data_IF_882535202456
#
_entry.id   IF_882535202456
#
_cell.length_a   1.000
_cell.length_b   1.000
_cell.length_c   1.000
_cell.angle_alpha   90.00
_cell.angle_beta   90.00
_cell.angle_gamma   90.00
#
_symmetry.space_group_name_H-M   'P 1'
#
loop_
_entity.id
_entity.type
_entity.pdbx_description
1 polymer ?
#
# COMPACT_ATOMS: atom_id res chain seq x y z
N UNK A 1 18.55 7.74 -30.67
CA UNK A 1 18.42 8.64 -29.49
C UNK A 1 17.37 9.32 -29.36
N UNK A 2 16.62 8.79 -28.39
CA UNK A 2 15.48 9.65 -28.04
C UNK A 2 16.10 10.87 -27.19
N UNK A 3 15.62 11.84 -27.94
CA UNK A 3 15.98 13.16 -27.06
C UNK A 3 14.71 13.31 -25.88
N UNK A 4 15.27 13.69 -24.83
CA UNK A 4 14.24 13.86 -23.75
C UNK A 4 13.52 15.01 -24.07
N UNK A 5 12.05 15.05 -24.04
CA UNK A 5 11.63 16.52 -23.99
C UNK A 5 11.82 17.33 -22.97
N UNK A 6 11.88 18.59 -22.57
CA UNK A 6 12.35 19.20 -20.99
C UNK A 6 10.86 19.08 -20.66
N UNK A 7 10.60 18.39 -19.68
CA UNK A 7 9.62 18.13 -18.97
C UNK A 7 9.63 18.76 -17.91
N UNK A 8 8.67 19.78 -17.37
CA UNK A 8 8.59 20.02 -15.91
C UNK A 8 7.70 19.15 -15.03
N UNK A 9 8.40 18.76 -13.78
CA UNK A 9 7.53 17.99 -12.84
C UNK A 9 6.29 18.52 -12.41
N UNK A 10 5.30 18.58 -12.21
CA UNK A 10 3.95 19.34 -11.51
C UNK A 10 3.59 18.14 -10.53
N UNK A 11 4.29 18.48 -9.63
CA UNK A 11 3.94 18.14 -7.90
C UNK A 11 2.51 17.57 -8.23
N UNK A 12 2.00 16.24 -7.94
CA UNK A 12 0.16 16.08 -7.67
C UNK A 12 0.13 16.92 -5.92
N UNK A 13 -0.90 17.78 -5.84
CA UNK A 13 -1.31 18.67 -4.75
C UNK A 13 -2.24 17.48 -4.01
N UNK A 14 -1.85 17.00 -2.71
CA UNK A 14 -2.64 16.86 -1.84
C UNK A 14 -3.45 17.37 -0.81
N UNK A 15 -4.62 18.29 -0.83
CA UNK A 15 -5.35 19.47 -0.42
C UNK A 15 -6.52 18.91 0.23
N UNK A 16 -7.40 19.62 1.57
CA UNK A 16 -8.89 19.95 1.30
C UNK A 16 -9.07 17.89 1.51
N UNK A 17 -8.70 17.31 2.00
CA UNK A 17 -9.21 15.54 2.14
C UNK A 17 -10.05 15.59 3.45
N UNK A 18 -9.87 16.78 4.25
CA UNK A 18 -10.94 16.77 5.87
C UNK A 18 -12.10 16.95 5.62
N UNK A 19 -12.75 17.83 4.32
CA UNK A 19 -13.92 18.00 3.89
C UNK A 19 -14.82 17.19 3.72
N UNK A 20 -13.56 15.68 3.35
CA UNK A 20 -14.68 14.62 2.20
C UNK A 20 -14.27 13.74 3.47
N UNK A 21 -13.26 12.90 4.14
CA UNK A 21 -12.79 11.85 5.26
C UNK A 21 -13.51 12.27 6.80
N UNK A 22 -14.84 11.98 6.76
CA UNK A 22 -15.89 12.75 7.91
C UNK A 22 -16.03 11.16 8.85
N UNK A 23 -15.76 10.17 7.96
CA UNK A 23 -16.28 8.54 8.76
C UNK A 23 -15.03 7.88 9.33
N UNK A 24 -15.61 8.20 11.01
CA UNK A 24 -14.50 7.15 11.76
C UNK A 24 -14.77 5.41 12.07
N UNK A 25 -13.52 5.03 12.84
CA UNK A 25 -13.42 3.51 12.90
C UNK A 25 -14.69 2.56 12.68
N UNK A 26 -15.33 3.09 13.32
CA UNK A 26 -16.67 1.75 13.18
C UNK A 26 -17.55 2.19 12.10
N UNK A 27 -18.07 3.61 11.75
CA UNK A 27 -18.81 3.84 10.41
C UNK A 27 -17.75 2.99 9.12
N UNK A 28 -16.41 2.78 9.55
CA UNK A 28 -15.93 1.76 8.36
C UNK A 28 -15.62 0.39 8.52
N UNK A 29 -16.86 0.06 9.61
CA UNK A 29 -16.77 -1.28 10.35
C UNK A 29 -15.27 -1.66 10.74
N UNK A 30 -14.49 -1.05 11.43
CA UNK A 30 -13.20 -1.07 12.34
C UNK A 30 -12.84 -1.37 13.76
N UNK A 31 -12.07 -2.39 13.90
CA UNK A 31 -11.75 -2.04 15.19
C UNK A 31 -11.75 -1.01 15.97
N UNK A 32 -12.32 -0.59 17.43
CA UNK A 32 -11.22 0.46 18.13
C UNK A 32 -10.04 -0.06 19.31
N UNK A 33 -9.57 1.02 19.61
CA UNK A 33 -8.62 0.61 20.63
C UNK A 33 -7.32 -0.52 20.21
N UNK A 34 -7.01 -0.58 19.11
CA UNK A 34 -6.10 -1.29 18.50
C UNK A 34 -4.84 -0.61 17.40
N UNK A 35 -3.77 -0.84 17.09
CA UNK A 35 -3.20 0.26 16.04
C UNK A 35 -3.66 -0.75 14.89
N UNK A 36 -4.09 0.26 13.92
CA UNK A 36 -4.45 -0.07 12.85
C UNK A 36 -3.46 0.26 12.06
N UNK A 37 -3.05 -1.05 10.91
CA UNK A 37 -2.42 -1.15 9.38
C UNK A 37 -3.29 -0.82 8.23
N UNK A 38 -2.86 -0.26 7.13
CA UNK A 38 -3.92 -0.37 6.35
C UNK A 38 -2.89 -0.38 5.12
N UNK A 39 -3.54 -0.86 4.18
CA UNK A 39 -3.05 -1.11 2.49
C UNK A 39 -4.27 -1.00 1.88
N UNK A 40 -3.94 -0.04 0.27
CA UNK A 40 -5.02 -0.19 -0.46
C UNK A 40 -4.35 0.33 -1.74
N UNK A 41 -4.74 -1.09 -2.39
CA UNK A 41 -4.20 -1.27 -3.65
C UNK A 41 -5.17 -1.57 -4.84
N UNK A 42 -4.70 -1.85 -6.18
CA UNK A 42 -5.22 -1.84 -7.47
C UNK A 42 -5.18 -2.86 -7.85
N UNK A 43 -5.60 -4.82 -7.90
CA UNK A 43 -5.16 -5.86 -8.36
C UNK A 43 -4.93 -5.67 -9.99
N UNK A 44 -5.39 -5.16 -10.63
CA UNK A 44 -5.65 -4.55 -12.07
C UNK A 44 -4.02 -4.11 -12.44
N UNK A 45 -3.69 -3.16 -11.46
CA UNK A 45 -2.20 -2.71 -11.65
C UNK A 45 -1.11 -3.07 -11.62
N UNK A 46 -1.20 -4.75 -10.90
CA UNK A 46 0.07 -5.35 -11.07
C UNK A 46 -0.19 -5.81 -9.50
N UNK A 47 -0.42 -7.11 -9.77
CA UNK A 47 -0.49 -8.03 -7.98
C UNK A 47 0.75 -8.20 -7.61
N UNK A 48 1.27 -8.34 -8.06
CA UNK A 48 2.95 -8.62 -7.88
C UNK A 48 3.80 -7.40 -7.95
N UNK A 49 3.76 -6.28 -8.41
CA UNK A 49 3.91 -4.89 -8.60
C UNK A 49 3.85 -4.50 -6.74
N UNK A 50 2.44 -4.49 -6.76
CA UNK A 50 1.65 -3.76 -5.40
C UNK A 50 2.26 -4.77 -4.03
N UNK A 51 2.65 -6.15 -3.89
CA UNK A 51 3.40 -6.86 -3.52
C UNK A 51 2.94 -7.40 -2.15
N UNK A 52 0.89 -7.24 -2.03
CA UNK A 52 0.42 -7.58 -0.76
C UNK A 52 1.26 -8.78 0.10
N UNK A 53 1.84 -9.46 -0.68
CA UNK A 53 2.08 -11.34 0.04
C UNK A 53 3.44 -10.48 1.20
N UNK A 54 3.53 -10.07 0.96
CA UNK A 54 5.19 -9.40 1.34
C UNK A 54 4.58 -8.79 2.82
N UNK A 55 3.43 -7.94 2.74
CA UNK A 55 3.21 -7.56 3.68
C UNK A 55 2.50 -8.31 4.90
N UNK A 56 1.57 -9.22 4.28
CA UNK A 56 1.15 -10.28 5.18
C UNK A 56 2.40 -11.28 5.87
N UNK A 57 3.61 -11.38 5.35
CA UNK A 57 4.85 -12.65 5.64
C UNK A 57 5.25 -11.11 6.68
N UNK A 58 5.43 -9.82 6.64
CA UNK A 58 6.01 -9.02 7.64
C UNK A 58 5.03 -9.26 8.67
N UNK A 59 3.57 -8.86 8.65
CA UNK A 59 2.43 -8.33 9.76
C UNK A 59 2.52 -9.82 10.29
N UNK A 60 2.40 -11.45 10.05
CA UNK A 60 2.46 -12.60 10.48
C UNK A 60 3.43 -12.96 11.25
N UNK A 61 4.62 -12.64 10.90
CA UNK A 61 6.04 -12.27 11.50
C UNK A 61 6.38 -11.86 12.58
N UNK A 62 5.88 -10.56 12.32
CA UNK A 62 5.84 -9.69 13.85
C UNK A 62 4.78 -9.42 14.85
N UNK A 63 3.66 -9.74 14.25
CA UNK A 63 2.36 -9.66 15.26
C UNK A 63 1.65 -10.97 15.10
N UNK A 64 1.84 -11.52 14.38
CA UNK A 64 1.33 -12.96 14.60
C UNK A 64 -0.17 -13.37 14.65
N UNK A 65 -1.02 -13.40 15.71
CA UNK A 65 -2.35 -13.49 16.83
C UNK A 65 -3.05 -12.62 17.75
N UNK A 66 -1.75 -11.59 17.33
CA UNK A 66 -2.24 -10.29 18.97
C UNK A 66 -2.95 -9.32 18.45
N UNK A 67 -3.78 -9.31 19.55
CA UNK A 67 -4.84 -8.57 19.92
C UNK A 67 -5.28 -7.30 19.26
N UNK A 68 -3.96 -6.83 19.89
CA UNK A 68 -3.71 -5.05 19.65
C UNK A 68 -3.81 -4.25 19.03
N UNK A 69 -3.26 -5.26 17.80
CA UNK A 69 -3.06 -4.90 16.23
C UNK A 69 -3.69 -5.36 15.38
N UNK A 70 -3.72 -4.58 14.17
CA UNK A 70 -5.00 -5.27 13.36
C UNK A 70 -4.34 -4.74 11.80
N UNK A 71 -4.77 -5.56 10.79
CA UNK A 71 -4.29 -5.21 9.53
C UNK A 71 -5.33 -5.01 8.33
N UNK A 72 -5.79 -4.01 7.25
CA UNK A 72 -6.99 -3.60 7.01
C UNK A 72 -6.06 -4.07 5.66
N UNK A 73 -6.17 -4.66 4.57
CA UNK A 73 -5.81 -4.78 3.02
C UNK A 73 -7.08 -4.27 2.58
N UNK A 74 -7.30 -3.26 1.84
CA UNK A 74 -8.33 -2.83 0.94
C UNK A 74 -7.91 -2.68 -0.16
N UNK A 75 -8.49 -3.37 -1.31
CA UNK A 75 -8.08 -4.00 -2.67
C UNK A 75 -9.56 -4.00 -3.57
N UNK A 76 -9.12 -3.58 -4.97
CA UNK A 76 -9.95 -3.68 -5.71
C UNK A 76 -10.38 -4.24 -7.03
N UNK A 77 -10.82 -4.41 -8.20
CA UNK A 77 -10.44 -5.10 -8.99
C UNK A 77 -9.97 -6.45 -9.35
N UNK A 78 -10.32 -7.47 -8.23
CA UNK A 78 -9.91 -8.88 -7.89
C UNK A 78 -10.13 -9.81 -9.15
N UNK A 79 -11.33 -9.37 -9.96
CA UNK A 79 -11.66 -10.31 -11.09
C UNK A 79 -10.70 -10.11 -11.88
N UNK A 80 -9.82 -9.50 -12.21
CA UNK A 80 -8.52 -9.38 -12.92
C UNK A 80 -7.18 -10.36 -12.87
N UNK A 81 -7.32 -10.99 -11.81
CA UNK A 81 -6.89 -11.74 -10.66
C UNK A 81 -7.06 -12.75 -10.12
N UNK A 82 -8.20 -13.50 -10.23
CA UNK A 82 -8.71 -14.73 -9.49
C UNK A 82 -7.77 -15.57 -8.72
N UNK A 83 -7.07 -15.95 -9.47
CA UNK A 83 -6.36 -17.02 -8.86
C UNK A 83 -5.00 -16.53 -7.85
N UNK A 84 -4.95 -15.17 -7.54
CA UNK A 84 -4.14 -14.27 -6.69
C UNK A 84 -4.96 -13.56 -5.82
N UNK A 85 -6.04 -13.47 -5.94
CA UNK A 85 -7.34 -13.23 -5.12
C UNK A 85 -7.44 -14.44 -4.17
N UNK A 86 -7.51 -15.56 -4.23
CA UNK A 86 -7.85 -16.51 -3.90
C UNK A 86 -6.97 -16.91 -2.55
N UNK A 87 -5.64 -16.65 -3.15
CA UNK A 87 -4.45 -16.98 -2.48
C UNK A 87 -4.46 -15.88 -1.24
N UNK A 88 -4.54 -14.53 -1.65
CA UNK A 88 -4.91 -13.50 -0.88
C UNK A 88 -5.78 -13.73 0.58
N UNK A 89 -7.09 -14.27 -0.12
CA UNK A 89 -8.10 -14.41 1.21
C UNK A 89 -7.76 -15.25 1.92
N UNK A 90 -6.99 -17.10 1.44
CA UNK A 90 -6.42 -17.55 2.55
C UNK A 90 -5.14 -17.35 3.02
N UNK A 91 -4.67 -16.03 3.02
CA UNK A 91 -3.30 -15.67 3.65
C UNK A 91 -3.91 -14.76 4.79
N UNK A 92 -5.21 -13.77 4.44
CA UNK A 92 -5.66 -12.99 5.26
C UNK A 92 -6.78 -13.33 5.86
N UNK A 93 -7.01 -14.89 6.53
CA UNK A 93 -7.82 -15.28 6.99
C UNK A 93 -7.90 -15.25 8.26
N UNK A 94 -6.67 -14.84 9.21
CA UNK A 94 -6.37 -14.62 10.97
C UNK A 94 -7.62 -13.16 11.40
N UNK A 95 -7.63 -13.55 12.51
CA UNK A 95 -8.51 -13.31 13.19
C UNK A 95 -8.41 -11.27 13.17
N UNK A 96 -7.15 -10.89 13.39
CA UNK A 96 -6.19 -9.31 13.14
C UNK A 96 -6.12 -9.14 12.03
N UNK A 97 -6.64 -9.81 10.61
CA UNK A 97 -6.97 -9.40 9.57
C UNK A 97 -7.88 -9.31 8.98
N UNK A 98 -8.33 -8.05 8.14
CA UNK A 98 -9.52 -7.78 6.97
C UNK A 98 -9.04 -7.42 5.90
N UNK A 99 -9.67 -8.47 5.03
CA UNK A 99 -9.41 -8.03 3.67
C UNK A 99 -10.94 -7.77 3.19
N UNK A 100 -10.90 -6.35 2.61
CA UNK A 100 -11.74 -5.53 1.80
C UNK A 100 -11.80 -5.57 0.09
N UNK A 101 -12.58 -6.18 -0.65
CA UNK A 101 -12.42 -6.61 -1.78
C UNK A 101 -13.88 -5.40 -2.64
N UNK A 102 -14.50 -5.23 -1.68
CA UNK A 102 -16.15 -3.71 -2.47
C UNK A 102 -15.12 -2.82 -3.00
N UNK A 103 -16.33 -1.78 -3.67
CA UNK A 103 -15.82 -0.93 -3.82
C UNK A 103 -15.63 0.40 -3.30
N UNK A 104 -15.17 0.91 -2.10
CA UNK A 104 -15.00 2.48 -1.20
C UNK A 104 -15.26 3.36 -2.22
N UNK A 105 -16.03 4.07 -2.14
CA UNK A 105 -16.02 6.11 -2.39
C UNK A 105 -14.77 6.65 -1.72
N UNK A 106 -14.38 7.72 -2.68
CA UNK A 106 -13.22 8.44 -2.07
C UNK A 106 -13.53 8.86 -0.62
N UNK A 107 -15.17 9.41 -0.48
CA UNK A 107 -14.69 9.41 1.14
C UNK A 107 -14.65 8.39 2.50
N UNK A 108 -14.85 7.37 2.16
CA UNK A 108 -14.47 6.22 2.83
C UNK A 108 -12.69 5.56 2.34
N UNK A 109 -12.05 6.01 1.13
CA UNK A 109 -10.62 5.87 1.73
C UNK A 109 -10.31 6.93 2.13
N UNK A 110 -10.30 8.27 1.67
CA UNK A 110 -9.84 9.36 2.72
C UNK A 110 -10.24 9.43 4.12
N UNK A 111 -11.04 8.71 4.42
CA UNK A 111 -11.57 8.38 5.73
C UNK A 111 -10.56 7.52 6.39
N UNK A 112 -10.37 6.54 5.69
CA UNK A 112 -9.70 5.08 6.02
C UNK A 112 -8.36 5.84 6.16
N UNK A 113 -7.66 6.57 5.15
CA UNK A 113 -6.01 7.09 5.46
C UNK A 113 -6.28 8.03 6.80
N UNK A 114 -7.48 8.67 7.37
CA UNK A 114 -7.77 9.50 8.56
C UNK A 114 -7.17 8.97 9.62
N UNK A 115 -7.90 7.40 9.83
CA UNK A 115 -8.36 6.47 10.83
C UNK A 115 -6.99 5.71 10.95
N UNK A 116 -6.42 5.29 10.19
CA UNK A 116 -4.99 4.76 10.44
C UNK A 116 -4.27 4.89 10.79
N UNK A 117 -3.30 4.13 11.72
CA UNK A 117 -2.27 4.71 12.59
C UNK A 117 -1.02 4.39 11.61
N UNK A 118 -1.22 3.62 10.97
CA UNK A 118 0.00 3.33 9.89
C UNK A 118 -0.37 2.59 8.43
N UNK A 119 0.18 3.01 7.79
CA UNK A 119 -0.20 3.11 6.02
C UNK A 119 1.15 2.14 5.92
N UNK A 120 1.07 1.05 4.88
CA UNK A 120 2.14 0.21 4.73
C UNK A 120 2.40 0.09 3.36
N UNK A 121 3.40 -0.18 2.29
CA UNK A 121 3.32 -0.30 1.15
C UNK A 121 4.92 -0.94 0.44
N UNK A 122 4.24 -2.18 0.58
CA UNK A 122 5.57 -2.82 0.03
C UNK A 122 5.91 -2.97 -1.49
N UNK A 123 5.38 -2.13 -2.03
CA UNK A 123 5.89 -2.04 -3.45
C UNK A 123 6.73 -2.27 -3.99
N UNK A 124 6.79 -3.23 -5.36
CA UNK A 124 7.83 -3.29 -6.20
C UNK A 124 8.88 -2.06 -7.05
N UNK A 125 7.38 -1.59 -7.61
CA UNK A 125 7.43 0.26 -8.26
C UNK A 125 6.20 1.20 -8.15
N UNK A 126 6.29 2.44 -7.89
CA UNK A 126 5.04 3.23 -7.63
C UNK A 126 5.64 4.19 -8.56
N UNK A 127 4.69 4.73 -9.26
CA UNK A 127 4.44 5.91 -9.59
C UNK A 127 4.34 7.45 -9.53
N UNK A 128 3.32 7.41 -8.33
CA UNK A 128 3.45 8.91 -7.35
C UNK A 128 3.46 8.17 -5.71
N UNK A 129 2.50 7.12 -5.55
CA UNK A 129 2.31 6.88 -3.95
C UNK A 129 1.26 7.78 -3.61
N UNK A 130 -0.25 8.03 -4.66
CA UNK A 130 -0.84 8.54 -3.60
C UNK A 130 -1.50 8.28 -2.25
N UNK A 131 -1.83 6.74 -2.26
CA UNK A 131 -2.23 6.58 -0.76
C UNK A 131 -0.93 6.82 0.42
N UNK A 132 0.42 6.89 -0.02
CA UNK A 132 1.00 7.48 0.88
C UNK A 132 1.02 8.82 1.44
N UNK A 133 1.18 9.68 0.04
CA UNK A 133 1.03 11.06 0.16
C UNK A 133 -0.33 11.53 1.11
N UNK A 134 -1.76 10.86 0.78
CA UNK A 134 -2.83 11.05 1.45
C UNK A 134 -2.82 10.68 3.20
N UNK A 135 -2.58 9.53 3.59
CA UNK A 135 -1.97 9.29 4.61
C UNK A 135 -0.99 10.60 5.19
N UNK A 136 0.41 10.72 4.96
CA UNK A 136 0.95 11.47 5.45
C UNK A 136 0.30 13.13 5.40
N UNK A 137 -0.31 13.32 4.67
CA UNK A 137 -1.16 14.68 4.69
C UNK A 137 -2.18 14.50 5.95
N UNK A 138 -2.53 13.68 6.46
CA UNK A 138 -3.74 13.06 8.02
C UNK A 138 -2.62 13.24 9.30
N UNK A 139 -1.15 13.37 8.80
CA UNK A 139 -0.11 13.24 9.98
C UNK A 139 0.08 11.55 10.63
N UNK A 140 -0.47 10.73 9.77
CA UNK A 140 -0.34 9.05 9.75
C UNK A 140 0.90 8.87 9.76
N UNK A 141 1.58 7.82 10.32
CA UNK A 141 2.84 7.03 9.72
C UNK A 141 2.36 6.25 8.50
N UNK A 142 3.91 6.12 7.66
CA UNK A 142 3.83 5.45 6.86
C UNK A 142 5.33 4.74 6.53
N UNK A 143 4.95 3.51 6.11
CA UNK A 143 6.27 2.48 5.84
C UNK A 143 6.52 2.05 4.52
N UNK A 144 7.05 2.17 3.90
CA UNK A 144 7.06 2.01 2.54
C UNK A 144 8.45 1.02 2.05
N UNK A 145 8.25 0.85 0.75
CA UNK A 145 9.68 0.31 -0.07
C UNK A 145 10.24 1.74 -0.53
N UNK A 146 11.77 1.88 -0.20
CA UNK A 146 12.70 3.00 -0.63
C UNK A 146 12.71 3.65 -1.82
N UNK A 147 11.35 2.70 -2.84
CA UNK A 147 11.90 3.01 -4.45
C UNK A 147 10.98 3.37 -5.37
N UNK A 148 10.69 4.09 -6.13
CA UNK A 148 9.85 4.93 -6.74
C UNK A 148 9.94 6.04 -6.17
N UNK A 149 8.61 6.95 -7.16
CA UNK A 149 8.53 8.01 -7.01
C UNK A 149 7.77 8.76 -5.52
N UNK A 150 7.45 8.03 -4.60
CA UNK A 150 7.53 8.15 -3.08
C UNK A 150 8.71 8.74 -2.70
N UNK A 151 9.98 8.47 -2.78
CA UNK A 151 11.03 8.86 -2.84
C UNK A 151 11.60 10.80 -2.78
N UNK A 152 10.63 11.14 -3.21
CA UNK A 152 10.36 12.17 -3.67
C UNK A 152 10.00 13.19 -2.72
N UNK A 153 8.89 12.17 -1.74
CA UNK A 153 8.31 13.08 -0.87
C UNK A 153 8.72 12.37 0.68
N UNK A 154 8.93 11.49 0.25
CA UNK A 154 9.09 10.52 1.66
C UNK A 154 10.85 10.37 1.93
N UNK A 155 10.90 10.07 3.66
CA UNK A 155 12.31 10.33 3.84
C UNK A 155 12.49 9.49 5.49
N UNK A 156 13.78 9.41 5.69
CA UNK A 156 13.66 8.84 7.62
C UNK A 156 13.17 9.83 8.39
N UNK A 157 13.24 11.35 7.97
CA UNK A 157 12.69 11.97 9.12
C UNK A 157 11.43 12.63 9.17
N UNK A 158 10.26 12.63 7.74
CA UNK A 158 8.95 12.11 7.85
C UNK A 158 8.13 10.58 7.58
N UNK A 159 9.07 10.05 7.41
CA UNK A 159 8.25 8.20 7.30
C UNK A 159 9.09 7.05 7.77
N UNK A 160 9.09 5.87 7.11
CA UNK A 160 9.81 4.61 7.36
C UNK A 160 10.08 4.35 6.02
N UNK A 161 10.99 4.49 5.24
CA UNK A 161 11.50 4.04 3.93
C UNK A 161 12.30 2.62 4.18
N UNK A 162 11.76 1.24 3.80
CA UNK A 162 11.71 0.23 3.76
C UNK A 162 12.78 -0.53 2.95
N UNK A 163 14.10 -0.77 3.36
CA UNK A 163 15.20 -1.47 2.60
C UNK A 163 14.74 -2.43 1.30
N UNK A 164 15.38 -2.35 0.24
CA UNK A 164 15.43 -3.23 -0.74
C UNK A 164 16.22 -3.86 -1.55
N UNK A 165 16.35 -4.94 -2.64
CA UNK A 165 16.95 -5.08 -3.30
C UNK A 165 16.27 -5.28 -4.53
N UNK A 166 17.02 -4.72 -5.56
CA UNK A 166 16.91 -5.32 -7.06
C UNK A 166 16.62 -6.59 -7.64
N UNK A 167 15.27 -7.02 -7.90
CA UNK A 167 15.49 -8.11 -8.56
C UNK A 167 14.64 -8.43 -10.29
N UNK A 168 15.40 -9.37 -10.90
CA UNK A 168 14.88 -9.26 -12.23
C UNK A 168 13.32 -10.18 -12.09
N UNK A 169 12.82 -9.50 -13.07
CA UNK A 169 11.56 -10.08 -13.54
C UNK A 169 11.27 -11.19 -13.76
N UNK A 170 11.09 -12.14 -13.31
CA UNK A 170 11.22 -13.38 -13.69
C UNK A 170 10.00 -13.97 -15.14
N UNK A 171 8.92 -13.11 -15.14
CA UNK A 171 8.01 -13.37 -15.86
C UNK A 171 6.89 -12.32 -16.33
N UNK A 172 6.74 -11.68 -17.64
CA UNK A 172 6.33 -10.59 -18.00
C UNK A 172 4.65 -10.35 -17.22
N UNK A 173 4.38 -9.26 -16.45
CA UNK A 173 3.16 -8.91 -16.05
C UNK A 173 2.67 -7.57 -16.08
N UNK A 174 1.74 -7.28 -17.58
CA UNK A 174 1.04 -6.32 -17.70
C UNK A 174 2.60 -5.53 -18.33
N UNK A 175 2.82 -4.57 -18.11
CA UNK A 175 4.20 -3.32 -18.85
C UNK A 175 5.22 -3.69 -18.18
N UNK A 176 5.40 -4.44 -17.52
CA UNK A 176 6.74 -4.93 -16.83
C UNK A 176 7.11 -6.27 -17.26
N UNK A 177 8.00 -5.97 -18.60
CA UNK A 177 8.61 -7.06 -19.20
C UNK A 177 9.68 -8.17 -18.44
N UNK A 178 9.35 -9.48 -18.78
CA UNK A 178 11.01 -10.23 -18.13
C UNK A 178 12.27 -9.41 -18.56
N UNK A 179 13.13 -9.98 -17.45
CA UNK A 179 14.45 -9.43 -17.56
C UNK A 179 14.97 -7.97 -17.42
N UNK A 180 13.90 -7.16 -17.01
CA UNK A 180 13.76 -5.70 -16.37
C UNK A 180 13.65 -6.15 -14.68
N UNK A 181 13.78 -4.77 -14.36
CA UNK A 181 14.11 -5.03 -12.70
C UNK A 181 12.98 -4.39 -11.66
N UNK A 182 12.91 -4.45 -11.15
CA UNK A 182 11.74 -4.05 -10.04
C UNK A 182 12.69 -3.94 -8.25
N UNK A 183 12.23 -3.37 -7.39
CA UNK A 183 12.36 -3.45 -6.34
C UNK A 183 11.63 -4.64 -5.71
N UNK A 184 12.59 -5.57 -4.66
CA UNK A 184 11.89 -6.49 -3.71
C UNK A 184 12.21 -5.94 -2.07
N UNK A 185 11.18 -5.56 -1.81
CA UNK A 185 10.96 -4.95 0.26
C UNK A 185 11.79 -6.22 0.89
N UNK A 186 12.82 -5.98 1.78
CA UNK A 186 13.34 -6.50 2.61
C UNK A 186 11.82 -6.37 4.23
N UNK A 187 11.85 -7.94 4.34
CA UNK A 187 10.52 -8.25 4.68
C UNK A 187 10.70 -7.99 6.41
N UNK A 188 12.02 -8.17 6.53
CA UNK A 188 12.47 -7.84 8.47
C UNK A 188 12.68 -6.51 8.37
N UNK A 189 12.68 -5.72 7.34
CA UNK A 189 12.39 -4.45 7.51
C UNK A 189 11.40 -3.41 7.07
N UNK A 190 9.94 -4.27 7.15
CA UNK A 190 8.92 -3.72 7.00
C UNK A 190 8.23 -3.88 7.88
#
# INVERSE_FOLDING_TARGET
AVTPLPGRVIPYTVDGLEAVATMGRAELGLPEGVFLFSYVFDVSSGFERKNPLALLDAFEATFGESRDVYLLLKCFNGQYNPARMEMLRRRAAADNIRLVEEVWSDAQIHSLHKVTDCFVSPHRGEGFGLNMAETMYFGNAVVATNYGSNVDFMNAGNSYPAAYRLVEIAESTGPYLKGNVWADVDVEDL
#
